data_IF_374739590236
#
_entry.id   IF_374739590236
#
_cell.length_a   1.000
_cell.length_b   1.000
_cell.length_c   1.000
_cell.angle_alpha   90.00
_cell.angle_beta   90.00
_cell.angle_gamma   90.00
#
_symmetry.space_group_name_H-M   'P 1'
#
loop_
_entity.id
_entity.type
_entity.pdbx_description
1 polymer ?
#
# COMPACT_ATOMS: atom_id res chain seq x y z
N UNK A 1 10.90 -8.95 -13.32
CA UNK A 1 9.97 -8.00 -13.05
C UNK A 1 10.79 -6.73 -13.19
N UNK A 2 11.94 -6.52 -12.18
CA UNK A 2 12.56 -5.76 -12.32
C UNK A 2 13.11 -4.64 -13.81
N UNK A 3 13.11 -6.03 -14.73
CA UNK A 3 13.45 -5.66 -16.13
C UNK A 3 12.74 -5.36 -17.03
N UNK A 4 11.24 -5.25 -16.79
CA UNK A 4 10.16 -5.09 -17.75
C UNK A 4 9.52 -4.14 -17.28
N UNK A 5 8.87 -3.77 -18.22
CA UNK A 5 7.86 -2.74 -18.53
C UNK A 5 7.96 -1.15 -17.60
N UNK A 6 7.43 -0.20 -17.00
CA UNK A 6 7.60 0.85 -16.70
C UNK A 6 8.87 0.87 -15.42
N UNK A 7 9.31 0.11 -15.03
CA UNK A 7 10.30 0.08 -13.67
C UNK A 7 11.72 -0.41 -14.42
N UNK A 8 11.42 -0.79 -15.65
CA UNK A 8 12.57 -1.16 -16.36
C UNK A 8 12.98 0.93 -16.91
N UNK A 9 11.81 0.96 -17.47
CA UNK A 9 12.41 2.17 -18.44
C UNK A 9 12.73 3.22 -17.11
N UNK A 10 11.99 3.55 -15.94
CA UNK A 10 12.52 3.96 -14.79
C UNK A 10 14.33 4.36 -14.87
N UNK A 11 14.15 2.74 -14.55
CA UNK A 11 15.84 2.30 -14.35
C UNK A 11 16.57 3.27 -16.04
N UNK A 12 16.61 3.06 -16.99
CA UNK A 12 16.14 3.62 -18.53
C UNK A 12 17.10 5.33 -17.60
N UNK A 13 15.61 5.50 -17.23
CA UNK A 13 15.71 7.28 -17.32
C UNK A 13 16.61 7.67 -16.04
N UNK A 14 17.07 7.16 -14.95
CA UNK A 14 17.29 6.90 -13.71
C UNK A 14 17.07 7.57 -13.01
N UNK A 15 15.74 7.57 -13.02
CA UNK A 15 14.54 7.94 -11.88
C UNK A 15 14.62 7.11 -10.67
N UNK A 16 15.07 5.43 -10.83
CA UNK A 16 15.36 4.71 -9.90
C UNK A 16 16.42 3.70 -10.37
N UNK A 17 16.92 3.27 -9.59
CA UNK A 17 18.09 2.55 -9.44
C UNK A 17 17.99 0.71 -8.40
N UNK A 18 18.55 0.05 -9.04
CA UNK A 18 18.75 -1.20 -7.99
C UNK A 18 20.54 -1.82 -7.51
N UNK A 19 20.68 -1.75 -6.21
CA UNK A 19 21.60 -2.72 -6.01
C UNK A 19 21.45 -3.92 -5.10
N UNK A 20 21.75 -5.25 -5.88
CA UNK A 20 21.61 -6.49 -5.61
C UNK A 20 22.75 -6.59 -4.49
N UNK A 21 22.74 -7.38 -3.29
CA UNK A 21 23.53 -7.62 -2.03
C UNK A 21 23.63 -8.77 -1.94
N UNK A 22 24.41 -9.88 -2.34
CA UNK A 22 23.94 -11.53 -2.28
C UNK A 22 24.51 -11.67 -1.12
N UNK A 23 23.68 -12.23 0.05
CA UNK A 23 24.18 -12.59 1.36
C UNK A 23 25.03 -13.45 1.50
N UNK A 24 25.17 -14.15 0.17
CA UNK A 24 26.43 -15.74 0.73
C UNK A 24 27.70 -15.25 0.36
N UNK A 25 27.85 -13.62 0.01
CA UNK A 25 29.14 -13.12 -0.03
C UNK A 25 29.54 -12.58 1.61
N UNK A 26 28.58 -12.81 1.99
CA UNK A 26 29.04 -12.29 3.71
C UNK A 26 28.98 -13.32 4.86
N UNK A 27 29.04 -14.47 4.30
CA UNK A 27 28.80 -15.84 4.89
C UNK A 27 29.62 -15.99 5.82
N UNK A 28 29.26 -16.91 6.38
CA UNK A 28 30.49 -17.53 7.66
C UNK A 28 31.37 -18.66 7.58
N UNK A 29 32.46 -18.21 7.74
CA UNK A 29 33.42 -19.71 7.77
C UNK A 29 33.67 -19.81 5.73
N UNK A 30 34.15 -20.82 5.74
CA UNK A 30 34.92 -21.20 4.73
C UNK A 30 33.85 -21.58 3.81
N UNK A 31 32.32 -22.15 4.22
CA UNK A 31 31.52 -22.29 3.45
C UNK A 31 30.20 -21.53 3.35
N UNK A 32 30.51 -20.38 3.55
CA UNK A 32 29.87 -19.05 3.40
C UNK A 32 28.22 -19.49 3.74
N UNK A 33 28.13 -20.05 5.19
CA UNK A 33 26.83 -20.17 6.08
C UNK A 33 26.37 -19.11 6.08
N UNK A 34 25.36 -18.60 5.76
CA UNK A 34 23.86 -18.00 6.04
C UNK A 34 23.01 -18.09 6.92
N UNK A 35 22.68 -19.03 7.59
CA UNK A 35 21.29 -19.71 8.12
C UNK A 35 22.10 -21.07 9.06
N UNK A 36 21.03 -21.20 9.75
CA UNK A 36 21.38 -22.15 11.15
C UNK A 36 19.99 -22.35 11.44
N UNK A 37 20.13 -23.66 12.41
CA UNK A 37 19.03 -24.18 13.18
C UNK A 37 18.56 -23.50 14.17
N UNK A 38 17.42 -22.75 14.86
CA UNK A 38 16.71 -22.48 15.98
C UNK A 38 17.33 -22.71 16.98
N UNK A 39 17.62 -21.93 18.12
CA UNK A 39 17.80 -22.19 19.47
C UNK A 39 16.77 -22.64 20.05
N UNK A 40 16.34 -23.54 20.57
CA UNK A 40 15.23 -24.53 21.46
C UNK A 40 14.55 -25.34 20.57
N UNK A 41 15.40 -25.32 19.34
CA UNK A 41 14.75 -26.73 18.45
C UNK A 41 13.65 -25.92 17.61
N UNK A 42 13.13 -27.07 17.11
CA UNK A 42 12.17 -26.73 15.81
C UNK A 42 12.55 -27.04 14.15
N UNK A 43 11.70 -27.16 13.62
CA UNK A 43 11.98 -27.11 12.18
C UNK A 43 11.83 -25.80 11.06
N UNK A 44 12.95 -26.24 9.98
CA UNK A 44 13.03 -25.11 9.34
C UNK A 44 15.00 -24.41 9.65
N UNK A 45 15.06 -22.82 9.08
CA UNK A 45 16.60 -22.37 9.16
C UNK A 45 16.25 -21.51 9.64
N UNK A 46 16.85 -20.43 10.16
CA UNK A 46 16.63 -18.59 10.82
C UNK A 46 18.16 -18.32 10.10
N UNK A 47 18.09 -17.01 9.29
CA UNK A 47 19.19 -16.44 9.23
C UNK A 47 19.58 -15.71 10.02
N UNK A 48 21.33 -16.20 10.02
CA UNK A 48 22.25 -15.85 10.87
C UNK A 48 22.34 -13.96 10.89
N UNK A 49 22.77 -13.44 12.01
CA UNK A 49 22.83 -12.51 12.21
C UNK A 49 24.35 -11.57 11.50
N UNK A 50 25.54 -12.04 11.61
CA UNK A 50 26.39 -12.01 10.86
C UNK A 50 26.22 -11.59 9.46
N UNK A 51 25.88 -12.27 8.91
CA UNK A 51 25.85 -12.22 7.32
C UNK A 51 25.09 -10.39 6.77
N UNK A 52 23.85 -10.36 7.56
CA UNK A 52 22.99 -9.80 7.11
C UNK A 52 23.57 -8.30 7.91
N UNK A 53 23.99 -8.42 9.08
CA UNK A 53 24.64 -6.75 10.19
C UNK A 53 26.32 -6.56 8.56
N UNK A 54 26.46 -7.50 8.63
CA UNK A 54 27.79 -7.19 7.04
C UNK A 54 27.66 -6.33 6.03
N UNK A 55 26.36 -7.46 5.68
CA UNK A 55 25.70 -6.81 4.77
C UNK A 55 25.49 -5.29 4.61
N UNK A 56 24.59 -5.29 5.50
CA UNK A 56 24.25 -4.17 5.89
C UNK A 56 25.09 -2.99 6.13
N UNK A 57 25.84 -3.02 6.46
CA UNK A 57 27.57 -2.38 6.91
C UNK A 57 27.99 -2.05 5.64
N UNK A 58 28.00 -2.75 4.78
CA UNK A 58 28.49 -2.89 3.32
C UNK A 58 27.74 -1.56 2.18
N UNK A 59 26.96 -1.05 2.30
CA UNK A 59 26.35 0.11 1.50
C UNK A 59 26.73 0.92 1.73
N UNK A 60 26.97 1.01 0.42
CA UNK A 60 27.38 2.58 -0.29
C UNK A 60 26.16 3.99 -0.43
N UNK A 61 25.61 4.25 0.56
CA UNK A 61 24.21 5.74 0.38
C UNK A 61 24.93 6.25 -0.79
N UNK A 62 24.04 6.53 -1.51
CA UNK A 62 24.09 7.84 -2.07
C UNK A 62 23.59 9.16 -1.79
N UNK A 63 22.74 9.21 -0.89
CA UNK A 63 21.80 10.20 -0.53
C UNK A 63 21.74 10.40 0.91
N UNK A 64 21.39 11.53 1.56
CA UNK A 64 21.76 11.60 2.84
C UNK A 64 19.96 11.44 3.73
N UNK A 65 19.08 11.14 3.16
CA UNK A 65 18.18 10.32 3.85
C UNK A 65 17.45 8.84 3.29
N UNK A 66 18.11 8.12 4.20
CA UNK A 66 18.08 6.66 3.99
C UNK A 66 17.04 6.09 5.29
N UNK A 67 16.58 4.44 5.04
CA UNK A 67 15.86 3.71 5.59
C UNK A 67 16.47 2.30 5.42
N UNK A 68 16.39 1.43 6.32
CA UNK A 68 16.38 0.05 6.35
C UNK A 68 15.23 -0.65 7.09
N UNK A 69 14.85 -1.34 5.97
CA UNK A 69 13.23 -2.16 6.03
C UNK A 69 13.76 -3.30 5.68
N UNK A 70 13.09 -4.49 7.31
CA UNK A 70 13.16 -5.85 7.06
C UNK A 70 11.39 -6.37 6.78
N UNK A 71 11.71 -7.21 5.79
CA UNK A 71 10.34 -7.55 5.32
C UNK A 71 9.84 -8.95 6.19
N UNK A 72 8.82 -8.81 6.99
CA UNK A 72 8.21 -9.72 8.11
C UNK A 72 6.39 -9.83 7.94
N UNK A 73 6.17 -11.04 8.16
CA UNK A 73 4.77 -10.83 8.48
C UNK A 73 4.20 -10.02 9.69
N UNK A 74 4.95 -9.93 10.74
CA UNK A 74 5.21 -9.34 11.92
C UNK A 74 5.23 -7.91 11.82
N UNK A 75 5.36 -7.24 10.82
CA UNK A 75 5.93 -5.76 10.35
C UNK A 75 4.64 -5.16 10.47
N UNK A 76 4.85 -3.80 10.21
CA UNK A 76 3.48 -2.53 10.54
C UNK A 76 2.95 -3.15 9.18
N UNK A 77 1.68 -2.92 8.45
CA UNK A 77 0.85 -3.41 7.79
C UNK A 77 1.78 -2.13 6.76
N UNK A 78 1.94 -2.54 5.14
CA UNK A 78 2.17 -1.47 4.36
C UNK A 78 0.83 -0.71 3.95
N UNK A 79 0.87 0.70 3.84
CA UNK A 79 -0.12 1.12 3.40
C UNK A 79 0.43 2.17 2.39
N UNK A 80 -0.43 2.81 1.69
CA UNK A 80 -0.83 3.88 0.53
C UNK A 80 0.34 4.96 1.31
N UNK A 81 0.30 5.74 2.51
CA UNK A 81 1.11 6.56 3.03
C UNK A 81 2.37 6.36 3.85
N UNK A 82 2.30 4.87 4.02
CA UNK A 82 3.54 4.38 4.62
C UNK A 82 4.44 4.66 2.77
N UNK A 83 3.54 4.11 1.84
CA UNK A 83 4.41 4.17 0.28
C UNK A 83 4.73 5.98 0.23
N UNK A 84 4.45 6.53 0.16
CA UNK A 84 4.39 7.88 0.54
C UNK A 84 5.55 8.50 1.07
N UNK A 85 6.01 8.01 2.30
CA UNK A 85 6.18 8.27 3.22
C UNK A 85 8.19 7.89 2.62
N UNK A 86 8.00 6.30 2.33
CA UNK A 86 9.35 5.91 2.07
C UNK A 86 9.40 6.46 0.42
N UNK A 87 8.63 6.85 0.05
CA UNK A 87 8.94 7.98 -1.77
C UNK A 87 10.60 9.17 -1.15
N UNK A 88 9.93 9.09 -0.06
CA UNK A 88 10.96 10.19 0.07
C UNK A 88 12.14 10.46 0.39
N UNK A 89 12.46 9.06 0.76
CA UNK A 89 13.94 8.71 1.02
C UNK A 89 14.59 8.55 -0.67
N UNK A 90 15.79 8.99 -0.14
CA UNK A 90 17.06 8.89 -1.73
C UNK A 90 17.50 7.65 -1.63
N UNK A 91 17.51 6.41 -0.23
CA UNK A 91 17.89 5.19 -0.47
C UNK A 91 17.37 4.23 0.52
N UNK A 92 16.75 3.22 -0.33
CA UNK A 92 15.69 2.46 0.59
C UNK A 92 16.52 0.77 0.64
N UNK A 93 16.76 0.41 1.71
CA UNK A 93 17.68 -0.95 2.18
C UNK A 93 16.64 -1.89 2.22
N UNK A 94 16.63 -2.84 1.42
CA UNK A 94 15.53 -4.04 1.91
C UNK A 94 16.02 -4.96 2.08
N UNK A 95 15.53 -5.94 3.12
CA UNK A 95 16.36 -7.07 4.10
C UNK A 95 15.26 -7.82 3.50
N UNK A 96 15.31 -9.29 2.68
CA UNK A 96 14.52 -9.98 1.75
C UNK A 96 14.74 -11.63 2.55
N UNK A 97 13.85 -11.70 3.76
CA UNK A 97 14.12 -12.74 4.37
C UNK A 97 13.53 -13.91 3.87
N UNK A 98 14.27 -15.14 4.16
CA UNK A 98 13.74 -16.92 3.57
C UNK A 98 13.58 -17.56 4.92
N UNK A 99 13.13 -19.09 4.83
CA UNK A 99 12.60 -19.67 5.70
C UNK A 99 12.28 -19.37 6.93
N UNK A 100 12.51 -19.40 7.87
CA UNK A 100 11.66 -19.30 9.64
C UNK A 100 12.24 -17.45 9.87
N UNK A 101 12.74 -16.89 9.04
CA UNK A 101 13.09 -15.66 8.97
C UNK A 101 14.55 -14.99 9.60
N UNK A 102 14.44 -14.44 9.90
CA UNK A 102 15.76 -13.97 10.48
C UNK A 102 16.31 -13.91 12.09
N UNK A 103 17.26 -13.62 12.93
CA UNK A 103 17.65 -14.01 14.06
C UNK A 103 17.04 -12.29 14.60
N UNK A 104 15.95 -12.18 15.80
CA UNK A 104 15.62 -11.92 16.39
C UNK A 104 16.41 -10.38 16.64
N UNK A 105 17.87 -10.79 16.72
CA UNK A 105 19.21 -9.65 16.96
C UNK A 105 19.31 -8.03 16.14
N UNK A 106 18.88 -9.03 14.54
CA UNK A 106 18.92 -8.07 13.65
C UNK A 106 17.90 -7.33 13.40
N UNK A 107 17.31 -7.11 13.75
CA UNK A 107 15.94 -5.89 14.14
C UNK A 107 16.62 -4.41 14.80
N UNK A 108 17.62 -5.01 15.58
CA UNK A 108 17.93 -3.52 16.48
C UNK A 108 19.02 -2.69 15.80
N UNK A 109 19.50 -3.53 14.21
CA UNK A 109 19.88 -2.58 13.03
C UNK A 109 19.67 -2.25 11.89
N UNK A 110 17.80 -2.70 12.34
CA UNK A 110 16.97 -2.04 11.25
C UNK A 110 16.38 -1.37 11.61
N UNK A 111 15.44 -0.62 10.69
CA UNK A 111 15.00 1.49 10.98
C UNK A 111 13.45 0.43 11.05
N UNK A 112 13.15 -0.60 10.42
CA UNK A 112 11.31 -0.54 10.61
C UNK A 112 11.21 -2.81 9.83
N UNK A 113 10.32 -3.02 10.63
CA UNK A 113 9.71 -4.21 9.89
C UNK A 113 8.46 -3.90 9.31
N UNK A 114 7.93 -4.39 7.96
CA UNK A 114 7.29 -4.18 7.11
C UNK A 114 6.60 -5.44 6.78
N UNK A 115 4.78 -5.40 7.10
CA UNK A 115 4.13 -6.63 6.44
C UNK A 115 3.65 -5.98 5.12
N UNK A 116 3.04 -6.64 3.95
CA UNK A 116 2.46 -6.36 3.35
C UNK A 116 1.02 -6.75 3.09
N UNK A 117 0.75 -7.87 4.15
CA UNK A 117 -0.17 -8.48 4.65
C UNK A 117 -0.34 -9.80 5.51
N UNK A 118 -1.94 -9.89 5.86
CA UNK A 118 -1.85 -10.99 6.71
C UNK A 118 -1.95 -12.78 6.17
N UNK A 119 -1.00 -12.93 5.34
CA UNK A 119 -0.69 -14.19 4.87
C UNK A 119 0.85 -14.81 4.86
N UNK A 120 1.28 -15.97 4.78
CA UNK A 120 2.42 -16.12 4.91
C UNK A 120 3.29 -16.36 3.06
N UNK A 121 4.43 -15.94 2.48
CA UNK A 121 4.55 -16.52 1.38
C UNK A 121 6.60 -16.86 1.59
N UNK A 122 6.64 -17.92 0.51
CA UNK A 122 7.89 -18.43 0.54
C UNK A 122 9.37 -17.58 0.90
N UNK A 123 9.36 -16.16 0.43
CA UNK A 123 10.14 -15.37 0.60
C UNK A 123 10.22 -13.61 0.31
N UNK A 124 10.70 -12.99 1.71
CA UNK A 124 10.32 -10.99 1.70
C UNK A 124 10.94 -11.29 0.11
N UNK A 125 11.59 -11.55 -1.15
CA UNK A 125 11.78 -11.27 -2.62
C UNK A 125 10.43 -10.50 -3.11
N UNK A 126 9.28 -11.25 -2.83
CA UNK A 126 8.05 -11.15 -3.45
C UNK A 126 7.54 -9.78 -3.09
N UNK A 127 8.01 -9.99 -2.06
CA UNK A 127 7.41 -8.59 -0.93
C UNK A 127 7.89 -7.63 -1.08
N UNK A 128 9.31 -7.24 -1.21
CA UNK A 128 10.30 -6.43 -1.61
C UNK A 128 9.69 -5.54 -2.68
N UNK A 129 9.41 -6.66 -4.03
CA UNK A 129 8.78 -6.27 -5.14
C UNK A 129 7.79 -4.86 -5.10
N UNK A 130 6.46 -5.42 -3.70
CA UNK A 130 5.36 -4.39 -3.72
C UNK A 130 6.00 -3.06 -3.37
N UNK A 131 6.66 -2.76 -2.51
CA UNK A 131 7.68 -1.74 -2.27
C UNK A 131 8.42 -0.93 -3.42
N UNK A 132 8.97 -1.71 -3.82
CA UNK A 132 9.58 -1.11 -5.08
C UNK A 132 8.71 -0.33 -5.88
N UNK A 133 7.72 -1.33 -6.42
CA UNK A 133 6.69 -1.00 -7.63
C UNK A 133 6.03 0.34 -6.93
N UNK A 134 5.53 0.01 -5.44
CA UNK A 134 4.82 1.32 -5.41
C UNK A 134 5.49 2.74 -5.04
N UNK A 135 6.78 2.55 -4.65
CA UNK A 135 7.64 3.49 -4.18
C UNK A 135 8.14 4.29 -5.58
N UNK A 136 8.11 3.47 -6.61
CA UNK A 136 8.64 3.47 -8.31
C UNK A 136 7.35 4.32 -8.36
N UNK A 137 6.51 4.12 -8.75
CA UNK A 137 4.84 4.55 -8.89
C UNK A 137 4.62 6.06 -8.36
N UNK A 138 5.15 6.68 -7.34
CA UNK A 138 4.99 8.26 -6.65
C UNK A 138 6.22 8.81 -6.81
N UNK A 139 7.48 7.81 -7.61
CA UNK A 139 8.69 9.18 -8.31
C UNK A 139 8.23 10.06 -9.43
N UNK A 140 8.72 11.25 -9.62
CA UNK A 140 8.52 12.02 -10.81
C UNK A 140 9.42 11.74 -11.56
N UNK A 141 8.19 11.72 -12.94
CA UNK A 141 8.53 10.98 -14.07
C UNK A 141 8.75 9.45 -14.23
N UNK A 142 8.30 8.85 -13.50
CA UNK A 142 7.71 7.37 -13.50
C UNK A 142 6.66 7.30 -14.45
N UNK A 143 5.32 7.83 -14.53
CA UNK A 143 4.43 7.78 -14.99
C UNK A 143 4.20 9.08 -15.77
N UNK A 144 3.41 9.00 -17.18
CA UNK A 144 3.32 9.78 -18.03
C UNK A 144 2.40 11.06 -17.61
N UNK A 145 1.56 10.47 -16.91
CA UNK A 145 0.28 11.64 -16.18
C UNK A 145 0.51 10.65 -14.90
N UNK A 146 0.94 11.72 -14.05
CA UNK A 146 0.85 11.73 -11.80
C UNK A 146 -0.68 11.17 -11.83
N UNK A 147 0.28 9.96 -11.59
CA UNK A 147 -0.66 9.05 -11.37
C UNK A 147 -1.55 9.83 -9.55
N UNK A 148 -2.95 9.99 -10.51
CA UNK A 148 -3.73 10.30 -9.06
C UNK A 148 -4.18 8.95 -8.35
N UNK A 149 -3.79 9.21 -7.03
CA UNK A 149 -3.55 7.80 -6.61
C UNK A 149 -5.09 7.38 -6.01
N UNK A 150 -5.61 6.46 -6.57
CA UNK A 150 -7.03 6.11 -6.20
C UNK A 150 -7.29 6.20 -4.65
N UNK A 151 -6.40 5.86 -3.91
CA UNK A 151 -6.11 5.75 -1.96
C UNK A 151 -5.89 6.90 -1.96
N UNK A 152 -5.59 8.15 -2.36
CA UNK A 152 -5.14 9.59 -1.89
C UNK A 152 -6.22 9.76 -0.66
N UNK A 153 -7.81 9.76 -1.26
CA UNK A 153 -8.41 10.25 -0.26
C UNK A 153 -9.10 8.84 0.80
N UNK A 154 -8.06 7.87 0.55
CA UNK A 154 -8.49 6.86 1.71
C UNK A 154 -10.34 6.25 1.32
N UNK A 155 -10.40 6.45 0.19
CA UNK A 155 -11.37 5.51 -0.66
C UNK A 155 -11.42 4.87 -1.74
N UNK A 156 -12.09 3.57 -2.08
CA UNK A 156 -12.03 2.73 -3.34
C UNK A 156 -12.19 4.12 -5.07
N UNK A 157 -11.27 3.59 -5.72
CA UNK A 157 -11.74 4.14 -6.96
C UNK A 157 -13.19 3.48 -7.70
N UNK A 158 -13.71 4.13 -8.65
CA UNK A 158 -14.66 3.74 -9.50
C UNK A 158 -14.82 3.02 -10.49
N UNK A 159 -15.89 2.49 -10.93
CA UNK A 159 -15.79 1.06 -11.77
C UNK A 159 -15.03 2.10 -13.28
N UNK A 160 -14.46 1.30 -13.86
CA UNK A 160 -13.88 2.01 -15.22
C UNK A 160 -14.29 1.09 -16.59
N UNK A 161 -14.87 1.36 -17.74
CA UNK A 161 -15.42 1.33 -18.38
C UNK A 161 -14.86 1.39 -19.80
N UNK A 162 -14.62 0.86 -20.97
CA UNK A 162 -13.76 0.90 -22.10
C UNK A 162 -14.77 0.28 -23.12
N UNK A 163 -13.91 0.10 -24.56
CA UNK A 163 -15.02 -0.19 -25.65
C UNK A 163 -14.77 -1.91 -25.64
N UNK A 164 -15.90 -2.24 -26.15
CA UNK A 164 -17.44 -1.59 -27.08
C UNK A 164 -18.16 -0.82 -25.44
N UNK A 165 -19.26 0.01 -26.58
CA UNK A 165 -20.12 0.40 -25.37
C UNK A 165 -21.22 -0.19 -25.17
N UNK A 166 -21.66 -1.95 -25.73
CA UNK A 166 -22.35 -2.85 -25.57
C UNK A 166 -21.63 -4.05 -25.70
N UNK A 167 -21.29 -4.79 -23.99
CA UNK A 167 -20.72 -5.88 -24.26
C UNK A 167 -21.59 -7.16 -23.73
N UNK A 168 -22.47 -8.11 -24.21
CA UNK A 168 -22.84 -9.23 -23.59
C UNK A 168 -24.54 -8.45 -23.15
N UNK A 169 -25.23 -7.44 -23.75
CA UNK A 169 -26.25 -6.99 -23.16
C UNK A 169 -26.29 -6.35 -22.11
N UNK A 170 -24.41 -5.98 -22.04
CA UNK A 170 -24.16 -4.66 -20.71
C UNK A 170 -23.51 -3.82 -21.54
N UNK A 171 -24.57 -2.24 -21.22
CA UNK A 171 -24.15 -1.10 -21.47
C UNK A 171 -23.20 -0.49 -20.68
N UNK A 172 -22.10 1.14 -21.47
CA UNK A 172 -21.40 1.33 -20.50
C UNK A 172 -22.79 2.51 -19.89
N UNK A 173 -22.54 2.95 -18.63
CA UNK A 173 -23.25 4.12 -18.01
C UNK A 173 -23.43 5.18 -18.90
N UNK A 174 -25.05 5.59 -19.18
CA UNK A 174 -25.21 6.88 -20.42
C UNK A 174 -24.25 8.17 -19.91
N UNK A 175 -24.13 8.43 -18.69
CA UNK A 175 -23.60 10.00 -18.16
C UNK A 175 -22.05 9.47 -18.56
N UNK A 176 -21.38 8.82 -18.55
CA UNK A 176 -20.30 8.25 -19.12
C UNK A 176 -19.80 8.38 -20.37
N UNK A 177 -21.28 8.68 -21.40
CA UNK A 177 -20.50 9.58 -22.21
C UNK A 177 -21.65 10.63 -22.98
N UNK A 178 -22.52 11.31 -21.50
CA UNK A 178 -22.92 12.59 -22.01
C UNK A 178 -21.45 13.79 -22.29
N UNK A 179 -20.60 13.61 -22.09
CA UNK A 179 -19.89 14.95 -22.44
C UNK A 179 -20.07 15.93 -20.98
N UNK A 180 -20.39 15.90 -20.12
CA UNK A 180 -21.18 16.68 -18.71
C UNK A 180 -20.12 16.38 -17.82
N UNK A 181 -18.62 16.60 -18.08
CA UNK A 181 -17.76 16.65 -16.86
C UNK A 181 -18.12 16.32 -15.44
N UNK A 182 -18.99 17.87 -15.16
CA UNK A 182 -19.50 17.95 -13.92
C UNK A 182 -20.06 16.59 -13.07
N UNK A 183 -21.11 16.16 -14.08
CA UNK A 183 -22.43 15.42 -13.83
C UNK A 183 -21.06 13.80 -14.14
N UNK A 184 -19.94 13.62 -14.92
CA UNK A 184 -19.51 12.54 -14.72
C UNK A 184 -18.49 12.82 -13.27
N UNK A 185 -17.66 13.45 -12.86
CA UNK A 185 -17.14 13.65 -12.07
C UNK A 185 -18.50 13.23 -10.46
N UNK A 186 -19.32 13.55 -10.61
CA UNK A 186 -20.26 13.40 -9.30
C UNK A 186 -20.39 12.16 -9.13
N UNK A 187 -20.87 11.62 -10.51
CA UNK A 187 -21.35 9.84 -10.51
C UNK A 187 -20.15 9.04 -10.12
N UNK A 188 -18.61 9.54 -10.51
CA UNK A 188 -17.77 9.02 -10.35
C UNK A 188 -17.62 9.15 -8.54
N UNK A 189 -17.32 9.83 -8.04
CA UNK A 189 -17.92 10.13 -6.52
C UNK A 189 -18.52 8.99 -5.78
N UNK A 190 -19.47 9.27 -6.03
CA UNK A 190 -20.88 8.30 -6.06
C UNK A 190 -20.44 6.57 -6.16
N UNK A 191 -19.86 5.92 -7.17
CA UNK A 191 -19.89 4.97 -7.30
C UNK A 191 -18.92 4.81 -6.41
N UNK A 192 -17.67 5.54 -6.45
CA UNK A 192 -16.41 5.48 -5.24
C UNK A 192 -17.00 5.18 -3.76
N UNK A 193 -18.02 6.10 -3.28
CA UNK A 193 -17.91 5.83 -2.13
C UNK A 193 -19.33 4.15 -1.87
N UNK A 194 -20.42 4.18 -2.65
CA UNK A 194 -20.95 3.25 -2.69
C UNK A 194 -20.08 2.03 -2.54
N UNK A 195 -19.04 1.97 -3.75
CA UNK A 195 -18.11 0.33 -3.41
C UNK A 195 -17.52 0.41 -2.11
N UNK A 196 -16.98 1.15 -1.83
CA UNK A 196 -16.18 1.13 -0.77
C UNK A 196 -17.19 0.88 0.64
N UNK A 197 -18.18 1.61 0.97
CA UNK A 197 -18.97 1.33 1.64
C UNK A 197 -19.68 -0.64 1.61
N UNK A 198 -19.43 -0.58 0.17
CA UNK A 198 -19.89 -1.82 0.20
C UNK A 198 -18.82 -3.19 0.86
N UNK A 199 -17.54 -2.83 0.13
CA UNK A 199 -16.45 -3.68 -0.50
C UNK A 199 -15.20 -3.67 0.85
N UNK A 200 -15.20 -2.36 1.34
CA UNK A 200 -14.11 -1.81 2.54
C UNK A 200 -14.66 -1.19 3.56
N UNK A 201 -15.56 -1.25 4.39
CA UNK A 201 -16.22 -0.30 5.51
C UNK A 201 -15.23 0.19 6.18
N UNK A 202 -14.20 -0.91 6.63
CA UNK A 202 -13.30 -0.50 7.18
C UNK A 202 -12.19 0.95 6.72
N UNK A 203 -12.23 1.40 5.05
CA UNK A 203 -11.64 2.34 4.74
C UNK A 203 -12.57 3.35 4.88
N UNK A 204 -14.09 3.26 4.97
CA UNK A 204 -15.09 4.20 5.56
C UNK A 204 -14.32 4.41 6.93
N UNK A 205 -14.31 3.60 7.75
CA UNK A 205 -14.35 3.87 9.47
C UNK A 205 -12.69 4.44 9.21
N UNK A 206 -11.82 4.65 8.43
CA UNK A 206 -10.69 5.47 8.72
C UNK A 206 -10.70 6.82 7.84
N UNK A 207 -11.68 6.64 7.29
CA UNK A 207 -12.03 8.10 6.65
C UNK A 207 -12.51 8.89 7.36
N UNK A 208 -13.89 8.75 8.05
CA UNK A 208 -14.34 9.48 9.20
C UNK A 208 -13.28 9.72 10.83
N UNK A 209 -12.43 8.40 11.05
CA UNK A 209 -11.63 8.87 11.83
C UNK A 209 -10.33 9.85 11.69
N UNK A 210 -10.07 10.32 10.53
CA UNK A 210 -9.09 10.98 9.65
C UNK A 210 -9.93 11.92 9.23
N UNK A 211 -11.15 12.62 8.78
CA UNK A 211 -11.63 13.45 8.23
C UNK A 211 -12.66 13.89 9.33
N UNK A 212 -13.29 13.26 10.38
CA UNK A 212 -14.30 13.58 11.06
C UNK A 212 -14.43 14.84 11.45
N UNK A 213 -13.35 15.87 11.63
CA UNK A 213 -13.10 17.17 12.24
C UNK A 213 -13.93 17.40 11.16
N UNK A 214 -13.26 17.54 9.87
CA UNK A 214 -13.59 18.84 8.61
C UNK A 214 -15.15 18.73 8.34
N UNK A 215 -15.93 17.34 9.04
CA UNK A 215 -17.01 17.28 8.43
C UNK A 215 -18.49 17.68 9.34
N UNK A 216 -18.12 18.92 10.08
CA UNK A 216 -19.12 19.45 10.84
C UNK A 216 -20.67 18.66 11.52
N UNK A 217 -19.97 17.27 11.87
CA UNK A 217 -20.93 16.53 12.65
C UNK A 217 -20.70 16.88 14.24
N UNK A 218 -21.74 16.50 15.04
CA UNK A 218 -22.17 16.52 16.22
C UNK A 218 -21.19 15.42 16.96
N UNK A 219 -20.46 15.25 17.83
CA UNK A 219 -19.39 14.26 18.64
C UNK A 219 -20.52 12.84 19.00
N UNK A 220 -21.72 13.22 19.12
CA UNK A 220 -22.71 11.89 19.07
C UNK A 220 -22.87 11.31 17.81
N UNK A 221 -22.40 11.83 16.90
CA UNK A 221 -22.77 11.62 15.44
C UNK A 221 -21.87 10.94 14.58
N UNK A 222 -20.82 11.38 15.50
CA UNK A 222 -19.52 10.66 14.82
C UNK A 222 -19.06 9.61 15.68
N UNK A 223 -19.57 9.73 16.73
CA UNK A 223 -18.80 8.37 17.51
C UNK A 223 -20.23 7.07 16.67
N UNK A 224 -21.49 7.35 16.95
CA UNK A 224 -22.31 6.34 16.37
C UNK A 224 -22.00 5.90 14.94
N UNK A 225 -21.40 6.35 13.97
CA UNK A 225 -21.05 6.32 12.73
C UNK A 225 -20.02 5.17 12.87
N UNK A 226 -18.87 6.12 13.76
CA UNK A 226 -17.60 4.94 14.26
C UNK A 226 -18.05 3.35 14.32
N UNK A 227 -18.95 3.26 15.66
CA UNK A 227 -19.01 2.26 16.34
C UNK A 227 -19.71 1.69 15.47
N UNK A 228 -20.64 2.56 14.40
CA UNK A 228 -21.31 1.16 13.56
C UNK A 228 -20.61 0.38 12.63
N UNK A 229 -19.33 1.18 11.71
CA UNK A 229 -18.49 1.00 10.95
C UNK A 229 -17.50 0.06 11.76
N UNK A 230 -17.42 0.00 12.71
CA UNK A 230 -16.50 -0.89 13.15
C UNK A 230 -17.00 -2.05 13.87
N UNK A 231 -18.37 -2.32 13.72
CA UNK A 231 -19.20 -3.33 14.34
C UNK A 231 -19.25 -4.07 12.54
N UNK A 232 -19.59 -3.61 11.79
CA UNK A 232 -19.71 -4.12 10.95
C UNK A 232 -18.13 -4.33 9.86
N UNK A 233 -17.00 -4.14 10.20
CA UNK A 233 -15.65 -4.26 9.36
C UNK A 233 -15.19 -5.26 10.56
N UNK A 234 -15.24 -5.55 11.77
CA UNK A 234 -15.08 -6.62 12.41
C UNK A 234 -15.75 -7.61 13.23
N UNK A 235 -16.92 -7.49 13.05
CA UNK A 235 -17.65 -8.73 13.90
C UNK A 235 -18.76 -8.78 13.15
N UNK A 236 -18.92 -7.99 11.47
CA UNK A 236 -19.96 -8.68 10.09
C UNK A 236 -21.40 -8.31 10.74
N UNK A 237 -21.48 -7.10 11.27
CA UNK A 237 -22.68 -6.93 12.48
C UNK A 237 -23.72 -6.95 11.10
N UNK A 238 -25.02 -6.71 11.43
CA UNK A 238 -26.18 -6.39 10.33
C UNK A 238 -26.15 -5.08 10.25
N UNK A 239 -26.16 -4.94 8.65
CA UNK A 239 -26.14 -3.24 8.13
C UNK A 239 -27.31 -2.72 8.06
N UNK A 240 -27.54 -1.53 8.49
CA UNK A 240 -28.83 -0.44 8.46
C UNK A 240 -28.17 0.36 7.18
N UNK A 241 -29.40 -0.12 6.51
CA UNK A 241 -29.39 0.95 5.16
C UNK A 241 -29.77 1.98 5.77
N UNK A 242 -30.95 2.83 6.54
CA UNK A 242 -30.71 4.20 6.88
C UNK A 242 -29.12 5.02 7.09
N UNK A 243 -28.53 4.23 8.39
CA UNK A 243 -27.12 5.14 8.47
C UNK A 243 -26.18 5.01 6.80
N UNK A 244 -26.49 3.79 6.52
CA UNK A 244 -25.45 3.77 5.53
C UNK A 244 -25.64 4.88 4.48
N UNK A 245 -26.92 5.02 3.96
CA UNK A 245 -27.79 6.52 3.44
C UNK A 245 -27.17 7.05 3.52
N UNK A 246 -27.31 7.55 4.69
CA UNK A 246 -26.63 8.85 5.82
C UNK A 246 -24.46 9.33 5.66
N UNK A 247 -24.67 7.95 5.81
CA UNK A 247 -23.08 7.99 6.11
C UNK A 247 -22.30 8.64 4.28
N UNK A 248 -23.28 7.75 2.91
CA UNK A 248 -22.99 7.95 1.79
C UNK A 248 -23.18 9.68 1.75
N UNK A 249 -23.90 10.19 1.86
CA UNK A 249 -24.71 11.31 1.84
C UNK A 249 -23.15 12.59 2.54
N UNK A 250 -23.29 11.78 3.47
CA UNK A 250 -22.06 13.35 4.47
C UNK A 250 -20.84 12.88 2.95
N UNK A 251 -20.81 11.84 2.80
CA UNK A 251 -19.03 11.65 2.09
C UNK A 251 -19.14 12.19 0.66
N UNK A 252 -20.14 11.92 -0.02
CA UNK A 252 -20.33 12.61 -1.12
C UNK A 252 -20.87 13.89 -1.17
N UNK A 253 -20.75 14.50 0.02
CA UNK A 253 -21.27 16.01 -0.28
C UNK A 253 -19.73 16.76 -0.27
N UNK A 254 -18.75 16.10 0.89
CA UNK A 254 -17.33 16.45 1.00
C UNK A 254 -16.72 16.66 0.35
N UNK A 255 -16.74 14.96 -0.78
CA UNK A 255 -15.58 14.69 -1.53
C UNK A 255 -16.31 15.86 -2.78
N UNK A 256 -17.32 15.77 -3.17
CA UNK A 256 -17.60 16.94 -4.62
C UNK A 256 -16.81 17.98 -4.10
N UNK A 257 -17.01 18.77 -2.85
CA UNK A 257 -16.20 20.02 -2.46
C UNK A 257 -14.65 19.84 -2.76
N UNK A 258 -14.05 18.70 -3.37
CA UNK A 258 -12.56 18.61 -3.00
C UNK A 258 -12.41 18.72 -4.59
N UNK A 259 -12.22 19.98 -5.33
CA UNK A 259 -11.71 20.26 -7.02
C UNK A 259 -11.09 19.34 -7.48
N UNK A 260 -9.82 19.04 -6.55
CA UNK A 260 -9.17 17.80 -7.45
C UNK A 260 -9.30 16.46 -7.69
N UNK A 261 -10.04 15.71 -6.40
CA UNK A 261 -10.51 14.46 -7.04
C UNK A 261 -11.44 14.07 -8.02
N UNK A 262 -11.14 13.43 -9.12
CA UNK A 262 -11.53 12.85 -10.34
C UNK A 262 -11.68 13.99 -11.47
N UNK A 263 -10.88 15.42 -11.21
CA UNK A 263 -10.45 16.51 -11.89
C UNK A 263 -9.85 16.03 -13.07
N UNK A 264 -9.65 15.58 -14.65
CA UNK A 264 -8.99 14.98 -15.95
C UNK A 264 -8.50 16.74 -16.45
#
# INVERSE_FOLDING_TARGET
MLEVGLVKKAREKRIIDFVFIDLKSFGVGKHKVIDDRPYGGGAGMVLRPEPIISALRSVNFRGDKRISILMSPSGNPLTQEKLGELSSFSDIVIVCPRYEGVDERVKKFIDEDISIGDYVIHSGDVAALVIIEGVARLKEGFMTTPAKEELTFGILDFPQFTHPKIFEDMEVPEILLSGHHENIRRWRIEQSVKKTLERRPDLVLKFFIKKGNELNLSPEKKDMIRSYLFDISFYGSKRDESLEKEIFRIMVNYLINIKELFSY
#
